data_IF_939457190983
#
_entry.id   IF_939457190983
#
_cell.length_a   1.000
_cell.length_b   1.000
_cell.length_c   1.000
_cell.angle_alpha   90.00
_cell.angle_beta   90.00
_cell.angle_gamma   90.00
#
_symmetry.space_group_name_H-M   'P 1'
#
loop_
_entity.id
_entity.type
_entity.pdbx_description
1 polymer ?
#
# COMPACT_ATOMS: atom_id res chain seq x y z
N UNK A 1 -11.74 -5.08 8.19
CA UNK A 1 -10.58 -4.25 8.23
C UNK A 1 -9.77 -5.03 6.55
N UNK A 2 -9.32 -6.29 5.93
CA UNK A 2 -9.21 -6.56 4.60
C UNK A 2 -10.68 -6.42 3.49
N UNK A 3 -11.23 -7.63 4.23
CA UNK A 3 -12.45 -7.75 3.33
C UNK A 3 -13.57 -6.75 3.37
N UNK A 4 -13.57 -5.65 3.83
CA UNK A 4 -14.89 -4.81 4.04
C UNK A 4 -14.35 -3.67 3.24
N UNK A 5 -13.02 -3.77 2.69
CA UNK A 5 -12.47 -2.69 1.56
C UNK A 5 -12.26 -3.96 0.48
N UNK A 6 -12.85 -4.95 0.25
CA UNK A 6 -12.75 -6.01 -0.51
C UNK A 6 -11.26 -6.47 -0.73
N UNK A 7 -10.45 -6.06 -0.12
CA UNK A 7 -8.80 -7.17 -0.44
C UNK A 7 -8.83 -8.42 0.46
N UNK A 8 -8.41 -9.42 -0.20
CA UNK A 8 -7.88 -10.25 0.11
C UNK A 8 -6.47 -10.09 1.20
N UNK A 9 -6.21 -11.01 2.23
CA UNK A 9 -5.09 -10.61 2.81
C UNK A 9 -3.81 -11.43 2.08
N UNK A 10 -3.98 -11.84 1.22
CA UNK A 10 -3.07 -12.24 0.14
C UNK A 10 -2.90 -11.54 -0.84
N UNK A 11 -3.14 -10.42 -1.20
CA UNK A 11 -3.72 -9.58 -2.13
C UNK A 11 -2.37 -8.89 -2.12
N UNK A 12 -1.54 -8.53 -3.24
CA UNK A 12 -0.84 -8.31 -3.78
C UNK A 12 -0.19 -6.54 -3.73
N UNK A 13 0.77 -5.67 -3.22
CA UNK A 13 1.01 -4.55 -3.01
C UNK A 13 0.68 -3.76 -3.92
N UNK A 14 0.58 -4.02 -4.84
CA UNK A 14 0.01 -3.71 -6.39
C UNK A 14 -1.56 -3.72 -6.45
N UNK A 15 -2.22 -4.51 -5.74
CA UNK A 15 -3.25 -4.37 -5.99
C UNK A 15 -4.20 -3.45 -4.97
N UNK A 16 -3.49 -3.46 -3.83
CA UNK A 16 -3.81 -2.63 -2.35
C UNK A 16 -3.28 -1.25 -3.03
N UNK A 17 -2.14 -1.26 -3.20
CA UNK A 17 -2.19 0.55 -3.80
C UNK A 17 -3.39 0.70 -4.66
N UNK A 18 -4.17 0.17 -5.77
CA UNK A 18 -4.95 0.54 -6.17
C UNK A 18 -6.44 0.86 -5.57
N UNK A 19 -6.62 -0.17 -4.59
CA UNK A 19 -7.78 -0.17 -3.94
C UNK A 19 -7.86 1.03 -2.88
N UNK A 20 -6.59 1.61 -2.14
CA UNK A 20 -6.27 2.47 -2.08
C UNK A 20 -6.52 4.17 -2.25
N UNK A 21 -6.47 4.24 -3.32
CA UNK A 21 -6.08 5.09 -4.60
C UNK A 21 -7.48 5.62 -4.43
N UNK A 22 -8.33 4.61 -5.36
CA UNK A 22 -9.62 4.30 -6.34
C UNK A 22 -10.82 4.98 -4.70
N UNK A 23 -10.32 4.63 -3.46
CA UNK A 23 -11.09 4.90 -2.34
C UNK A 23 -10.21 5.65 -1.47
N UNK A 24 -9.95 6.77 -2.00
CA UNK A 24 -9.36 7.75 -1.31
C UNK A 24 -8.84 7.38 -0.05
N UNK A 25 -8.32 6.34 -0.01
CA UNK A 25 -7.73 5.65 1.22
C UNK A 25 -5.65 5.99 1.52
N UNK A 26 -5.47 6.64 3.08
CA UNK A 26 -4.28 6.75 2.88
C UNK A 26 -3.77 5.28 3.44
N UNK A 27 -2.72 4.88 3.05
CA UNK A 27 -1.94 3.57 3.20
C UNK A 27 -1.44 3.37 4.26
N UNK A 28 -0.95 2.47 5.36
CA UNK A 28 -0.22 2.64 6.23
C UNK A 28 0.08 1.37 6.70
N UNK A 29 1.78 1.12 6.39
CA UNK A 29 2.17 0.01 6.61
C UNK A 29 4.01 -0.45 7.04
N UNK A 30 4.12 -1.46 7.82
CA UNK A 30 5.44 -1.68 8.45
C UNK A 30 6.34 -1.85 7.62
N UNK A 31 5.91 -2.60 6.58
CA UNK A 31 6.66 -3.05 5.51
C UNK A 31 7.89 -2.02 4.89
N UNK A 32 9.13 -2.58 5.40
CA UNK A 32 10.49 -1.74 4.89
C UNK A 32 11.16 -2.16 3.62
N UNK A 33 10.53 -3.20 2.91
CA UNK A 33 11.52 -4.26 2.34
C UNK A 33 10.75 -4.44 0.76
N UNK A 34 11.97 -3.84 0.01
CA UNK A 34 11.56 -4.17 -1.46
C UNK A 34 12.30 -5.85 -1.60
N UNK A 35 10.92 -6.63 -2.27
CA UNK A 35 11.42 -8.00 -2.46
C UNK A 35 10.69 -8.45 -3.84
N UNK A 36 9.68 -7.46 -4.14
CA UNK A 36 8.88 -8.34 -5.36
C UNK A 36 8.55 -7.12 -6.48
N UNK A 37 8.35 -7.78 -7.80
CA UNK A 37 8.10 -6.57 -8.31
C UNK A 37 6.59 -6.20 -8.29
N UNK A 38 5.81 -6.66 -7.46
CA UNK A 38 4.73 -5.89 -7.12
C UNK A 38 4.69 -4.95 -5.87
N UNK A 39 6.15 -4.90 -5.62
CA UNK A 39 6.38 -3.88 -4.64
C UNK A 39 6.08 -2.89 -4.39
N UNK A 40 5.47 -2.40 -2.93
CA UNK A 40 4.98 -0.75 -2.74
C UNK A 40 5.45 0.22 -3.76
N UNK A 41 6.65 0.15 -3.24
CA UNK A 41 7.92 1.10 -4.15
C UNK A 41 7.43 1.14 -5.61
N UNK A 42 8.02 -0.05 -6.05
CA UNK A 42 7.74 -0.35 -7.68
C UNK A 42 6.14 0.81 -8.32
N UNK A 43 5.29 0.37 -7.57
CA UNK A 43 4.05 0.61 -7.92
C UNK A 43 4.17 2.19 -7.72
N UNK A 44 4.15 2.86 -6.53
CA UNK A 44 4.72 4.05 -6.84
C UNK A 44 5.54 4.78 -7.95
N UNK A 45 6.50 4.13 -8.41
CA UNK A 45 6.83 4.88 -9.24
C UNK A 45 6.41 4.43 -10.40
N UNK A 46 5.74 3.00 -10.99
CA UNK A 46 4.92 3.03 -12.66
C UNK A 46 3.85 3.84 -12.41
N UNK A 47 2.86 4.30 -11.72
CA UNK A 47 1.56 4.36 -11.51
C UNK A 47 1.00 5.67 -10.53
N UNK A 48 2.30 6.04 -9.96
CA UNK A 48 2.01 7.43 -8.98
C UNK A 48 1.35 8.91 -10.11
N UNK A 49 0.55 9.46 -9.52
CA UNK A 49 0.22 10.65 -10.27
C UNK A 49 0.31 11.55 -8.96
N UNK A 50 -0.36 13.07 -9.81
CA UNK A 50 -0.16 14.12 -8.73
C UNK A 50 -1.19 13.94 -7.37
N UNK A 51 -2.55 13.04 -8.31
CA UNK A 51 -3.55 13.05 -7.50
C UNK A 51 -3.69 11.86 -6.18
N UNK A 52 -2.46 10.90 -6.45
CA UNK A 52 -2.32 9.89 -5.65
C UNK A 52 -1.90 10.33 -4.26
N UNK A 53 -2.43 9.59 -3.37
CA UNK A 53 -2.40 9.85 -1.92
C UNK A 53 -1.49 9.70 -1.27
N UNK A 54 -0.66 9.70 0.19
CA UNK A 54 0.98 9.30 0.26
C UNK A 54 0.28 7.63 0.86
N UNK A 55 1.86 7.06 1.19
CA UNK A 55 1.79 6.08 1.67
C UNK A 55 2.73 6.23 3.21
N UNK A 56 2.09 5.79 4.14
CA UNK A 56 3.00 6.24 5.42
C UNK A 56 3.47 5.13 5.89
N UNK A 57 4.73 4.77 6.79
CA UNK A 57 5.52 3.51 6.85
C UNK A 57 5.57 3.83 8.05
N UNK A 58 5.42 2.96 8.80
CA UNK A 58 6.03 2.83 10.47
C UNK A 58 6.88 2.22 10.41
N UNK A 59 8.08 2.81 11.25
CA UNK A 59 9.61 2.20 11.54
C UNK A 59 9.50 1.44 12.73
N UNK A 60 8.80 1.53 13.05
CA UNK A 60 8.59 0.29 14.32
C UNK A 60 6.97 -0.04 15.01
N UNK A 61 6.57 -0.74 14.30
CA UNK A 61 5.28 -1.66 14.61
C UNK A 61 4.89 -2.00 15.56
N UNK A 62 6.65 -2.38 16.46
CA UNK A 62 6.47 -2.90 17.99
C UNK A 62 6.09 -2.04 19.03
N UNK A 63 6.74 -0.45 19.02
CA UNK A 63 5.71 0.75 19.48
C UNK A 63 4.66 1.24 19.76
N UNK A 64 3.64 0.73 18.83
CA UNK A 64 2.60 1.21 19.22
C UNK A 64 1.03 0.66 19.64
#
# INVERSE_FOLDING_TARGET
MFEEVGLSIDSTDRVVWRVAQKKQMILLTANRSMKDEDSLEQVMREENTQSSLPVVTIGNADRV
#
